data_IF_754886532705
#
_entry.id   IF_754886532705
#
_cell.length_a   1.000
_cell.length_b   1.000
_cell.length_c   1.000
_cell.angle_alpha   90.00
_cell.angle_beta   90.00
_cell.angle_gamma   90.00
#
_symmetry.space_group_name_H-M   'P 1'
#
loop_
_entity.id
_entity.type
_entity.pdbx_description
1 polymer ?
#
# COMPACT_ATOMS: atom_id res chain seq x y z
N UNK A 1 10.39 -6.59 -12.69
CA UNK A 1 9.58 -5.62 -13.88
C UNK A 1 8.03 -5.12 -13.40
N UNK A 2 8.03 -4.42 -14.27
CA UNK A 2 6.75 -3.85 -14.41
C UNK A 2 5.69 -4.73 -13.65
N UNK A 3 5.14 -5.53 -14.38
CA UNK A 3 4.31 -6.40 -14.29
C UNK A 3 4.17 -7.30 -12.36
N UNK A 4 5.12 -7.36 -11.65
CA UNK A 4 5.59 -7.46 -10.52
C UNK A 4 5.37 -6.29 -9.96
N UNK A 5 5.81 -4.88 -10.13
CA UNK A 5 5.13 -3.65 -9.18
C UNK A 5 3.81 -3.57 -9.63
N UNK A 6 3.35 -4.13 -10.98
CA UNK A 6 1.73 -3.56 -11.44
C UNK A 6 0.49 -4.67 -9.79
N UNK A 7 1.54 -5.77 -10.00
CA UNK A 7 0.64 -7.09 -8.97
C UNK A 7 1.08 -6.60 -7.85
N UNK A 8 1.86 -6.08 -6.85
CA UNK A 8 2.34 -5.29 -6.34
C UNK A 8 0.93 -4.16 -5.80
N UNK A 9 0.80 -3.31 -6.37
CA UNK A 9 0.03 -2.45 -6.53
C UNK A 9 -1.43 -2.66 -6.81
N UNK A 10 -2.21 -3.55 -7.25
CA UNK A 10 -3.25 -4.17 -7.23
C UNK A 10 -3.43 -4.43 -5.83
N UNK A 11 -2.78 -5.83 -5.09
CA UNK A 11 -2.84 -5.94 -3.94
C UNK A 11 -2.66 -4.65 -2.85
N UNK A 12 -2.01 -3.58 -3.05
CA UNK A 12 -1.80 -2.65 -2.40
C UNK A 12 -3.33 -2.20 -2.27
N UNK A 13 -3.86 -1.88 -3.75
CA UNK A 13 -5.58 -1.30 -3.88
C UNK A 13 -6.57 -1.88 -2.95
N UNK A 14 -6.44 -3.51 -2.70
CA UNK A 14 -7.38 -4.57 -1.90
C UNK A 14 -6.56 -3.77 -0.29
N UNK A 15 -5.40 -3.82 -0.03
CA UNK A 15 -4.99 -3.73 1.40
C UNK A 15 -5.61 -2.01 1.71
N UNK A 16 -6.07 -1.12 1.05
CA UNK A 16 -6.45 0.15 1.80
C UNK A 16 -7.29 -0.17 1.80
N UNK A 17 -8.84 -0.23 0.60
CA UNK A 17 -9.70 -0.28 0.77
C UNK A 17 -10.54 -0.50 1.65
N UNK A 18 -10.24 -1.91 2.04
CA UNK A 18 -11.00 -2.54 2.98
C UNK A 18 -10.71 -1.76 4.42
N UNK A 19 -8.98 -1.38 5.14
CA UNK A 19 -9.15 -0.50 6.22
C UNK A 19 -9.88 0.21 6.29
N UNK A 20 -9.74 1.35 5.49
CA UNK A 20 -10.36 2.80 5.11
C UNK A 20 -11.68 2.52 5.19
N UNK A 21 -12.35 1.72 4.96
CA UNK A 21 -13.97 1.32 4.69
C UNK A 21 -14.28 1.00 6.30
N UNK A 22 -13.43 0.17 6.51
CA UNK A 22 -13.51 -0.37 8.34
C UNK A 22 -13.18 0.67 9.22
N UNK A 23 -12.12 1.33 8.81
CA UNK A 23 -11.89 2.85 10.05
C UNK A 23 -13.08 3.48 10.40
N UNK A 24 -13.70 3.71 8.70
CA UNK A 24 -14.99 5.30 8.82
C UNK A 24 -16.16 4.33 9.63
N UNK A 25 -15.92 2.99 9.14
CA UNK A 25 -17.49 2.90 9.74
C UNK A 25 -17.02 2.60 11.28
N UNK A 26 -15.80 2.08 12.21
CA UNK A 26 -15.58 2.40 13.53
C UNK A 26 -15.59 4.11 13.59
N UNK A 27 -15.49 4.98 13.26
CA UNK A 27 -15.48 6.42 13.86
C UNK A 27 -16.94 6.22 13.70
N UNK A 28 -17.58 6.50 12.95
CA UNK A 28 -19.45 6.69 13.05
C UNK A 28 -19.97 6.00 14.19
N UNK A 29 -19.75 4.36 14.25
CA UNK A 29 -20.17 3.53 15.35
C UNK A 29 -19.49 4.61 16.76
N UNK A 30 -18.23 4.34 16.76
CA UNK A 30 -17.78 5.07 18.14
C UNK A 30 -18.19 6.50 18.69
N UNK A 31 -18.23 7.70 17.51
CA UNK A 31 -18.71 8.89 17.64
C UNK A 31 -19.76 9.23 17.41
N UNK A 32 -20.85 8.76 17.45
CA UNK A 32 -22.58 8.53 16.88
C UNK A 32 -22.89 9.82 17.35
N UNK A 33 -23.01 10.74 16.10
CA UNK A 33 -24.40 12.09 16.84
C UNK A 33 -23.32 12.96 17.15
N UNK A 34 -21.46 12.90 17.22
CA UNK A 34 -20.51 13.47 17.58
C UNK A 34 -19.86 14.25 16.51
N UNK A 35 -19.47 15.41 16.41
CA UNK A 35 -18.69 16.29 15.49
C UNK A 35 -17.14 15.16 15.37
N UNK A 36 -16.17 14.63 16.46
CA UNK A 36 -16.04 13.92 15.93
C UNK A 36 -15.59 12.42 15.00
N UNK A 37 -17.06 12.67 14.58
CA UNK A 37 -16.82 11.10 13.76
C UNK A 37 -16.81 11.76 12.29
N UNK A 38 -17.09 13.30 11.88
CA UNK A 38 -16.70 13.63 10.80
C UNK A 38 -15.07 14.27 10.86
N UNK A 39 -14.16 14.04 11.60
CA UNK A 39 -12.90 14.51 11.51
C UNK A 39 -11.58 13.18 11.60
N UNK A 40 -12.72 12.12 10.94
CA UNK A 40 -11.97 10.39 10.72
C UNK A 40 -11.39 10.87 9.29
N UNK A 41 -11.95 11.74 8.08
CA UNK A 41 -11.44 11.58 6.75
C UNK A 41 -10.39 13.11 6.68
N UNK A 42 -10.67 14.45 7.65
CA UNK A 42 -9.61 15.43 7.60
C UNK A 42 -8.38 14.52 8.17
N UNK A 43 -8.55 14.13 9.47
CA UNK A 43 -7.71 13.10 9.95
C UNK A 43 -6.55 11.99 9.31
N UNK A 44 -7.11 11.29 8.22
CA UNK A 44 -6.85 10.35 7.88
C UNK A 44 -5.55 11.42 6.12
N UNK A 45 -6.51 12.28 5.83
CA UNK A 45 -5.60 12.87 4.74
C UNK A 45 -4.89 14.01 5.45
N UNK A 46 -4.77 14.21 6.98
CA UNK A 46 -3.53 14.89 7.32
C UNK A 46 -2.56 13.77 7.53
N UNK A 47 -3.18 12.72 7.62
CA UNK A 47 -1.39 11.23 8.47
C UNK A 47 -0.80 11.36 6.70
N UNK A 48 -2.01 11.00 5.40
CA UNK A 48 -1.31 10.93 4.27
C UNK A 48 -0.64 12.12 3.59
N UNK A 49 -0.86 13.15 3.49
CA UNK A 49 -0.04 14.22 3.88
C UNK A 49 1.53 13.92 4.41
N UNK A 50 1.09 14.16 5.48
CA UNK A 50 2.55 14.12 6.41
C UNK A 50 3.52 12.62 5.82
N UNK A 51 2.98 11.60 5.91
CA UNK A 51 3.61 10.39 5.04
C UNK A 51 4.65 10.92 3.54
N UNK A 52 3.48 11.37 2.55
CA UNK A 52 4.21 12.24 1.64
C UNK A 52 5.24 13.00 1.43
N UNK A 53 5.56 13.94 2.46
CA UNK A 53 6.20 14.82 2.96
C UNK A 53 7.54 14.11 3.38
N UNK A 54 7.07 12.99 4.56
CA UNK A 54 8.23 12.28 4.92
C UNK A 54 8.92 11.56 3.87
N UNK A 55 8.67 10.92 2.69
CA UNK A 55 9.28 10.65 1.35
C UNK A 55 9.69 11.21 0.75
N UNK A 56 9.03 12.48 0.82
CA UNK A 56 9.14 13.65 -0.45
C UNK A 56 10.82 14.00 0.44
N UNK A 57 11.12 14.48 1.90
CA UNK A 57 11.95 14.96 2.25
C UNK A 57 13.13 13.76 2.43
N UNK A 58 13.28 12.56 1.89
CA UNK A 58 14.41 11.82 1.82
C UNK A 58 15.31 11.98 0.93
N UNK A 59 16.90 12.01 1.38
CA UNK A 59 17.38 12.42 0.49
C UNK A 59 18.68 11.08 -0.01
N UNK A 60 18.41 11.00 -0.94
CA UNK A 60 18.59 9.61 -2.21
C UNK A 60 17.71 8.52 -1.15
N UNK A 61 18.54 7.27 -1.65
CA UNK A 61 18.12 6.41 -0.76
C UNK A 61 17.38 5.19 -1.96
N UNK A 62 17.49 3.38 -1.47
CA UNK A 62 16.52 2.77 -2.06
C UNK A 62 14.95 3.02 -1.96
N UNK A 63 14.70 3.16 -3.33
CA UNK A 63 12.64 3.23 -3.86
C UNK A 63 12.39 2.15 -2.88
N UNK A 64 12.79 1.00 -3.26
CA UNK A 64 12.27 -0.31 -2.97
C UNK A 64 12.23 -0.50 -1.49
N UNK A 65 13.56 -0.03 -0.77
CA UNK A 65 13.31 -0.10 0.33
C UNK A 65 11.98 0.57 1.65
N UNK A 66 11.93 2.04 0.99
CA UNK A 66 10.38 2.91 1.22
C UNK A 66 9.52 2.25 0.84
N UNK A 67 9.28 1.28 -0.22
CA UNK A 67 8.10 1.17 -0.80
C UNK A 67 7.97 -0.34 -0.04
N UNK A 68 9.00 -1.08 0.55
CA UNK A 68 8.44 -2.23 1.23
C UNK A 68 7.95 -1.92 2.75
N UNK A 69 8.94 -0.90 2.80
CA UNK A 69 8.67 -0.39 4.62
C UNK A 69 7.13 0.80 4.71
N UNK A 70 7.10 1.50 3.47
CA UNK A 70 4.90 1.80 3.43
C UNK A 70 4.35 0.58 3.41
N UNK A 71 4.61 -0.42 2.49
CA UNK A 71 3.63 -1.60 2.26
C UNK A 71 3.32 -2.54 3.67
N UNK A 72 4.70 -2.66 4.58
CA UNK A 72 4.19 -3.35 5.78
C UNK A 72 3.79 -2.27 6.64
N UNK A 73 3.92 -0.97 6.52
CA UNK A 73 3.46 -0.38 7.98
C UNK A 73 1.85 -0.52 7.27
N UNK A 74 1.43 -0.37 6.36
CA UNK A 74 -0.29 0.08 6.01
C UNK A 74 -0.47 -1.47 6.21
N UNK A 75 0.59 -2.69 6.49
CA UNK A 75 -0.03 -4.16 6.61
C UNK A 75 -0.55 -3.98 8.25
N UNK A 76 0.80 -3.40 8.77
CA UNK A 76 0.41 -3.49 10.81
C UNK A 76 -0.53 -2.57 10.58
N UNK A 77 -1.39 -1.26 9.96
CA UNK A 77 -2.10 -0.76 10.45
C UNK A 77 -3.50 -1.35 10.48
N UNK A 78 -3.20 -2.16 8.75
CA UNK A 78 -5.29 -3.33 8.77
C UNK A 78 -4.91 -4.30 9.90
N UNK A 79 -3.93 -4.97 10.67
CA UNK A 79 -3.98 -5.56 11.88
C UNK A 79 -4.01 -4.99 13.13
N UNK A 80 -3.86 -3.60 13.29
CA UNK A 80 -4.20 -2.79 14.52
C UNK A 80 -5.68 -2.11 14.49
N UNK A 81 -6.25 -2.14 13.14
CA UNK A 81 -8.10 -2.19 13.19
C UNK A 81 -8.60 -3.72 13.81
N UNK A 82 -8.17 -4.74 13.82
CA UNK A 82 -8.82 -5.91 14.55
C UNK A 82 -8.69 -5.52 16.00
N UNK A 83 -7.95 -5.04 16.84
CA UNK A 83 -7.80 -4.51 18.07
C UNK A 83 -9.34 -3.70 18.63
N UNK A 84 -10.10 -2.96 17.83
CA UNK A 84 -11.51 -2.22 18.03
C UNK A 84 -10.87 -0.99 18.94
N UNK A 85 -12.05 0.02 19.11
CA UNK A 85 -12.01 0.82 19.96
C UNK A 85 -11.04 1.58 19.57
N UNK A 86 -11.11 3.17 20.58
CA UNK A 86 -10.50 4.17 20.34
C UNK A 86 -8.94 4.03 19.64
N UNK A 87 -8.06 3.61 20.57
CA UNK A 87 -6.86 3.25 20.39
C UNK A 87 -7.18 2.26 18.75
N UNK A 88 -7.46 1.28 18.74
CA UNK A 88 -7.09 0.76 17.37
C UNK A 88 -7.33 1.71 15.93
N UNK A 89 -8.60 2.37 16.51
CA UNK A 89 -9.42 3.55 15.50
C UNK A 89 -7.73 4.38 15.30
N UNK A 90 -7.41 5.33 16.36
CA UNK A 90 -6.10 5.97 16.30
C UNK A 90 -5.02 5.65 15.18
N UNK A 91 -4.65 4.35 16.25
CA UNK A 91 -3.28 3.66 15.23
C UNK A 91 -3.70 2.94 13.74
N UNK A 92 -4.92 2.80 12.93
CA UNK A 92 -5.62 2.50 11.84
C UNK A 92 -5.47 3.93 11.22
N UNK A 93 -6.32 4.63 11.60
CA UNK A 93 -5.96 5.72 11.13
C UNK A 93 -4.26 6.61 10.73
N UNK A 94 -3.63 6.53 11.73
CA UNK A 94 -2.44 7.03 11.42
C UNK A 94 -1.20 5.83 10.39
N UNK A 95 -1.41 5.00 10.63
CA UNK A 95 -0.79 3.96 9.86
C UNK A 95 -1.11 3.15 8.71
N UNK A 96 -2.80 3.41 8.41
CA UNK A 96 -3.21 3.37 7.10
C UNK A 96 -3.19 4.41 6.61
N UNK A 97 -3.31 5.79 6.99
CA UNK A 97 -3.27 7.37 6.08
C UNK A 97 -1.95 7.70 5.64
N UNK A 98 -1.04 7.45 6.69
CA UNK A 98 0.30 7.54 6.39
C UNK A 98 0.88 7.03 5.59
N UNK A 99 0.92 5.66 4.91
CA UNK A 99 1.98 5.41 4.11
C UNK A 99 0.77 5.72 2.83
N UNK A 100 -0.44 5.77 2.70
CA UNK A 100 -1.46 5.66 1.42
C UNK A 100 -0.75 6.86 0.39
N UNK A 101 -0.72 7.75 0.43
CA UNK A 101 -0.24 8.49 -1.13
C UNK A 101 1.56 8.64 -0.78
N UNK A 102 1.97 8.28 0.09
CA UNK A 102 3.73 7.82 0.01
C UNK A 102 3.94 6.91 -0.95
N UNK A 103 2.83 5.50 -0.73
CA UNK A 103 3.35 4.37 -1.01
C UNK A 103 2.78 4.37 -2.99
N UNK A 104 1.64 5.56 -3.16
CA UNK A 104 1.56 5.50 -4.50
C UNK A 104 2.89 6.72 -4.71
N UNK A 105 3.02 7.36 -4.61
CA UNK A 105 4.17 8.38 -4.90
C UNK A 105 6.09 7.12 -5.44
N UNK A 106 6.21 6.20 -4.18
CA UNK A 106 7.06 5.44 -4.38
C UNK A 106 6.73 4.37 -5.54
N UNK A 107 5.42 3.92 -5.82
CA UNK A 107 5.24 3.14 -6.83
C UNK A 107 5.42 3.78 -8.25
N UNK A 108 5.44 4.57 -8.05
CA UNK A 108 5.43 5.54 -9.56
C UNK A 108 6.79 6.43 -9.91
N UNK A 109 7.64 6.48 -8.90
CA UNK A 109 9.07 6.46 -8.64
C UNK A 109 9.53 5.22 -9.23
N UNK A 110 9.38 4.50 -8.83
CA UNK A 110 9.83 2.64 -8.76
C UNK A 110 9.60 2.37 -10.68
N UNK A 111 8.37 2.87 -10.85
CA UNK A 111 8.07 2.80 -12.29
C UNK A 111 8.69 2.83 -13.12
N UNK A 112 9.11 4.62 -13.25
CA UNK A 112 10.36 5.73 -13.56
C UNK A 112 11.70 4.97 -13.50
N UNK A 113 12.15 4.49 -12.71
CA UNK A 113 13.19 3.94 -12.44
C UNK A 113 13.53 2.34 -13.38
N UNK A 114 12.81 1.52 -13.12
CA UNK A 114 12.54 0.43 -14.25
C UNK A 114 12.50 0.98 -15.58
N UNK A 115 11.59 1.35 -15.52
CA UNK A 115 11.06 1.94 -17.10
C UNK A 115 11.23 3.04 -17.58
N UNK A 116 12.05 3.90 -17.79
CA UNK A 116 12.10 5.61 -18.35
C UNK A 116 11.47 6.14 -19.58
N UNK A 117 11.85 4.84 -20.18
CA UNK A 117 11.07 5.67 -22.12
C UNK A 117 9.70 4.76 -22.07
N UNK A 118 8.95 4.53 -20.67
CA UNK A 118 7.35 4.14 -20.84
C UNK A 118 6.38 4.71 -19.48
N UNK A 119 7.17 5.81 -19.60
CA UNK A 119 6.71 6.28 -18.20
C UNK A 119 5.32 6.38 -18.15
N UNK A 120 4.27 7.32 -19.46
CA UNK A 120 2.46 7.64 -19.20
C UNK A 120 2.23 5.86 -19.17
N UNK A 121 2.86 5.30 -20.33
CA UNK A 121 2.09 3.96 -20.47
C UNK A 121 2.02 3.38 -19.04
N UNK A 122 3.22 3.04 -18.22
CA UNK A 122 3.56 2.34 -17.24
C UNK A 122 2.44 2.86 -16.26
N UNK A 123 2.03 4.00 -15.86
CA UNK A 123 1.74 4.87 -14.52
C UNK A 123 0.18 4.90 -15.00
N UNK A 124 -0.46 4.45 -16.32
CA UNK A 124 -1.56 3.84 -17.09
C UNK A 124 -1.85 2.68 -16.77
N UNK A 125 -1.32 1.91 -16.54
CA UNK A 125 -1.14 0.36 -16.24
C UNK A 125 -1.28 0.33 -14.83
N UNK A 126 -0.34 0.83 -14.12
CA UNK A 126 -0.61 0.50 -12.75
C UNK A 126 -1.44 1.36 -11.91
N UNK A 127 -2.00 2.09 -12.62
CA UNK A 127 -3.52 2.95 -11.88
C UNK A 127 -4.54 1.85 -12.27
N UNK A 128 -4.61 1.58 -13.12
CA UNK A 128 -5.42 0.09 -14.14
C UNK A 128 -5.43 -1.16 -12.89
N UNK A 129 -4.32 -1.41 -12.26
CA UNK A 129 -3.85 -2.45 -11.39
C UNK A 129 -4.57 -2.15 -10.54
N UNK A 130 -4.31 -1.21 -10.07
CA UNK A 130 -4.91 -0.40 -8.50
C UNK A 130 -6.11 -0.32 -8.03
N UNK A 131 -7.07 -0.13 -9.46
CA UNK A 131 -8.30 0.03 -9.05
C UNK A 131 -8.93 -0.89 -9.29
N UNK A 132 -8.69 -2.34 -10.17
CA UNK A 132 -9.09 -3.50 -10.21
C UNK A 132 -8.92 -4.10 -8.80
N UNK A 133 -7.31 -3.61 -8.19
CA UNK A 133 -7.20 -4.16 -6.77
C UNK A 133 -8.65 -3.48 -5.51
N UNK A 134 -8.77 -2.34 -5.67
CA UNK A 134 -9.48 -1.82 -5.22
C UNK A 134 -11.57 -2.17 -5.14
N UNK A 135 -11.51 -2.87 -7.02
CA UNK A 135 -12.63 -3.43 -7.08
C UNK A 135 -12.86 -4.59 -6.75
N UNK A 136 -11.91 -5.36 -6.21
CA UNK A 136 -12.16 -6.60 -5.59
C UNK A 136 -11.97 -6.35 -3.80
N UNK A 137 -11.69 -5.26 -3.35
CA UNK A 137 -11.83 -5.14 -1.79
C UNK A 137 -13.20 -5.20 -1.15
N UNK A 138 -14.08 -4.38 -1.87
CA UNK A 138 -16.14 -4.99 -1.45
C UNK A 138 -16.15 -5.85 -1.93
N UNK A 139 -16.17 -6.48 -3.05
CA UNK A 139 -16.34 -8.49 -2.71
C UNK A 139 -16.16 -8.94 -2.06
N UNK A 140 -14.55 -9.05 -1.35
CA UNK A 140 -13.97 -9.30 -0.30
C UNK A 140 -14.62 -9.48 0.81
N UNK A 141 -15.00 -8.06 1.12
CA UNK A 141 -15.34 -7.23 2.39
C UNK A 141 -17.25 -8.33 2.37
N UNK A 142 -17.90 -8.20 1.18
CA UNK A 142 -19.35 -9.06 0.78
C UNK A 142 -19.23 -10.51 1.49
N UNK A 143 -18.55 -11.10 0.88
CA UNK A 143 -18.01 -12.56 1.16
C UNK A 143 -17.54 -12.73 2.08
N UNK A 144 -17.06 -11.99 3.00
CA UNK A 144 -16.16 -12.10 4.30
C UNK A 144 -17.49 -12.15 4.89
N UNK A 145 -17.91 -11.33 4.92
CA UNK A 145 -19.39 -10.88 5.83
C UNK A 145 -20.64 -11.87 5.67
N UNK A 146 -20.83 -12.07 4.40
CA UNK A 146 -22.01 -13.21 4.07
C UNK A 146 -21.85 -14.48 4.99
N UNK A 147 -20.73 -15.17 4.87
CA UNK A 147 -20.20 -16.37 5.21
C UNK A 147 -19.73 -16.32 6.74
N UNK A 148 -19.34 -15.20 7.23
CA UNK A 148 -18.62 -15.25 8.57
C UNK A 148 -19.27 -14.15 9.71
N UNK A 149 -20.10 -13.45 9.07
CA UNK A 149 -20.89 -12.20 9.78
C UNK A 149 -19.50 -11.18 10.05
N UNK A 150 -18.37 -11.33 9.12
CA UNK A 150 -17.72 -10.12 9.66
C UNK A 150 -16.44 -9.91 9.12
N UNK A 151 -16.31 -8.66 8.99
CA UNK A 151 -14.92 -8.06 7.78
C UNK A 151 -13.19 -8.83 8.42
N UNK A 152 -13.68 -9.41 9.56
CA UNK A 152 -12.50 -9.59 10.13
C UNK A 152 -11.24 -10.67 9.08
N UNK A 153 -11.78 -11.82 8.33
CA UNK A 153 -11.46 -12.74 7.19
C UNK A 153 -10.73 -11.75 6.06
N UNK A 154 -11.54 -10.79 5.86
CA UNK A 154 -10.82 -9.96 4.92
C UNK A 154 -9.95 -8.73 5.51
N UNK A 155 -10.00 -8.62 6.24
CA UNK A 155 -8.66 -8.14 6.70
C UNK A 155 -7.51 -8.42 7.02
N UNK A 156 -7.67 -9.58 7.36
CA UNK A 156 -6.72 -10.74 7.48
C UNK A 156 -6.00 -11.03 6.59
N UNK A 157 -6.49 -10.95 5.24
CA UNK A 157 -6.63 -11.41 3.82
C UNK A 157 -5.53 -9.79 3.05
N UNK A 158 -6.41 -8.98 3.37
CA UNK A 158 -5.85 -8.04 2.73
C UNK A 158 -4.02 -7.49 3.22
N UNK A 159 -4.22 -7.94 5.00
CA UNK A 159 -2.64 -7.41 5.78
C UNK A 159 -1.76 -8.75 5.08
N UNK A 160 -2.54 -10.10 4.75
CA UNK A 160 -1.44 -11.48 4.00
C UNK A 160 -0.87 -10.46 2.84
N UNK A 161 -1.75 -9.95 1.93
CA UNK A 161 -1.30 -9.81 0.61
C UNK A 161 0.03 -8.32 0.68
N UNK A 162 -0.50 -7.76 1.62
CA UNK A 162 0.47 -6.31 1.74
C UNK A 162 1.78 -7.36 2.30
N UNK A 163 1.58 -8.07 2.96
CA UNK A 163 2.95 -8.72 3.56
C UNK A 163 3.75 -9.12 2.32
N UNK A 164 3.45 -10.21 1.43
CA UNK A 164 3.61 -10.33 -0.04
C UNK A 164 3.97 -9.99 -0.96
N UNK A 165 3.13 -8.46 -0.90
CA UNK A 165 3.63 -7.35 -1.96
C UNK A 165 5.21 -6.77 -1.12
N UNK A 166 4.95 -6.67 -0.12
CA UNK A 166 6.27 -6.11 0.24
C UNK A 166 7.80 -6.55 0.33
N UNK A 167 7.23 -8.25 0.43
CA UNK A 167 8.21 -9.82 0.04
C UNK A 167 8.31 -9.36 -1.63
N UNK A 168 7.61 -9.16 -2.65
CA UNK A 168 8.03 -9.50 -3.44
C UNK A 168 8.88 -7.80 -4.01
N UNK A 169 8.89 -6.77 -3.42
CA UNK A 169 9.40 -5.87 -4.16
C UNK A 169 10.78 -6.23 -3.28
N UNK A 170 10.93 -6.58 -2.61
CA UNK A 170 12.55 -7.26 -1.56
C UNK A 170 13.30 -7.90 -2.85
N UNK A 171 12.50 -9.06 -2.81
CA UNK A 171 13.34 -9.86 -3.78
C UNK A 171 13.54 -9.50 -5.50
N UNK A 172 12.32 -8.54 -5.58
CA UNK A 172 12.99 -7.32 -7.09
C UNK A 172 14.21 -6.98 -6.69
N UNK A 173 14.50 -6.23 -5.24
CA UNK A 173 15.32 -5.50 -5.59
C UNK A 173 17.19 -6.38 -5.20
N UNK A 174 16.52 -7.26 -4.56
CA UNK A 174 17.90 -8.57 -4.98
C UNK A 174 18.46 -9.16 -6.18
N UNK A 175 17.33 -9.24 -6.78
CA UNK A 175 17.42 -9.76 -8.43
C UNK A 175 18.56 -8.62 -9.04
N UNK A 176 18.13 -7.68 -8.84
CA UNK A 176 19.13 -6.58 -9.45
C UNK A 176 20.42 -6.44 -9.22
N UNK A 177 20.92 -6.93 -7.88
CA UNK A 177 22.15 -6.66 -7.39
C UNK A 177 22.99 -7.82 -8.16
N UNK A 178 22.34 -8.50 -8.01
CA UNK A 178 23.18 -10.07 -8.33
C UNK A 178 23.30 -10.34 -9.49
N UNK A 179 22.81 -9.43 -10.51
CA UNK A 179 22.98 -9.65 -12.14
C UNK A 179 24.09 -8.09 -12.56
N UNK A 180 25.07 -7.14 -12.13
CA UNK A 180 25.77 -6.30 -12.95
C UNK A 180 26.91 -6.90 -13.66
N UNK A 181 27.04 -8.43 -13.17
CA UNK A 181 28.76 -8.46 -13.79
C UNK A 181 29.01 -9.36 -14.91
N UNK A 182 28.00 -10.10 -15.71
CA UNK A 182 28.07 -10.42 -16.73
C UNK A 182 28.11 -9.65 -18.24
N UNK A 183 27.72 -8.48 -18.11
CA UNK A 183 28.00 -7.57 -19.15
C UNK A 183 29.20 -6.86 -19.31
N UNK A 184 30.20 -6.83 -18.63
CA UNK A 184 31.57 -6.32 -18.63
C UNK A 184 32.44 -7.31 -18.88
N UNK A 185 31.82 -8.41 -18.77
CA UNK A 185 33.41 -9.49 -19.42
C UNK A 185 33.54 -9.35 -20.68
N UNK A 186 32.43 -9.53 -21.55
CA UNK A 186 32.30 -9.99 -22.76
C UNK A 186 32.45 -8.49 -23.78
N UNK A 187 32.88 -7.46 -23.04
CA UNK A 187 33.46 -5.71 -23.66
C UNK A 187 34.82 -5.96 -23.56
N UNK A 188 35.68 -6.89 -23.15
CA UNK A 188 36.42 -6.71 -23.04
C UNK A 188 37.91 -7.82 -23.92
N UNK A 189 36.38 -8.94 -24.79
CA UNK A 189 37.20 -9.72 -25.28
C UNK A 189 37.10 -9.47 -26.72
N UNK A 190 37.08 -8.68 -27.14
CA UNK A 190 37.07 -8.18 -28.91
C UNK A 190 38.46 -6.74 -29.28
#
# INVERSE_FOLDING_TARGET
GIGRLGLVYALYGVGYILPATFLSQMANQQFQGQWLADLFWPAFGVAAALGVVLVSLRRGGRTSAWLTATLWLQGLGVLACLWGGGLGLVLGVVLCGAPFLACMQLVMQRSRELAPQATQRNAGLLTACYALGQLRGPLLAAVSNHYTGSLQPALLLAASGLAVAGGLVLAGAQAHRTCPAQHSADARSV
#
